data_IF_268560259346
#
_entry.id   IF_268560259346
#
_cell.length_a   1.000
_cell.length_b   1.000
_cell.length_c   1.000
_cell.angle_alpha   90.00
_cell.angle_beta   90.00
_cell.angle_gamma   90.00
#
_symmetry.space_group_name_H-M   'P 1'
#
loop_
_entity.id
_entity.type
_entity.pdbx_description
1 polymer ?
#
# COMPACT_ATOMS: atom_id res chain seq x y z
N UNK A 1 26.76 36.72 -2.94
CA UNK A 1 26.16 36.24 -4.47
C UNK A 1 26.79 34.31 -4.25
N UNK A 2 25.65 34.06 -4.00
CA UNK A 2 25.31 32.50 -3.41
C UNK A 2 26.36 31.67 -4.56
N UNK A 3 27.02 30.55 -4.76
CA UNK A 3 27.69 29.68 -5.27
C UNK A 3 27.95 28.46 -5.08
N UNK A 4 27.33 27.45 -6.27
CA UNK A 4 27.46 26.34 -6.20
C UNK A 4 28.57 25.32 -5.41
N UNK A 5 28.47 24.47 -4.56
CA UNK A 5 29.82 24.05 -3.72
C UNK A 5 30.32 23.09 -4.51
N UNK A 6 29.59 22.57 -5.75
CA UNK A 6 30.32 21.64 -6.91
C UNK A 6 30.82 22.23 -7.82
N UNK A 7 30.53 23.14 -8.68
CA UNK A 7 31.11 23.65 -9.90
C UNK A 7 30.97 24.88 -9.38
N UNK A 8 31.06 26.00 -8.42
CA UNK A 8 31.21 27.29 -8.57
C UNK A 8 30.55 28.14 -9.20
N UNK A 9 29.28 27.74 -10.43
CA UNK A 9 28.36 28.83 -10.28
C UNK A 9 28.21 29.60 -9.88
N UNK A 10 27.64 30.89 -10.39
CA UNK A 10 26.86 31.48 -9.43
C UNK A 10 25.12 31.48 -9.39
N UNK A 11 24.55 31.50 -7.93
CA UNK A 11 23.47 31.00 -8.13
C UNK A 11 21.97 32.39 -8.49
N UNK A 12 21.34 32.65 -8.83
CA UNK A 12 20.50 33.63 -8.92
C UNK A 12 19.24 33.38 -7.72
N UNK A 13 19.27 34.42 -7.05
CA UNK A 13 18.33 34.96 -6.27
C UNK A 13 16.48 34.63 -6.60
N UNK A 14 15.97 34.58 -8.31
CA UNK A 14 14.95 34.52 -8.46
C UNK A 14 15.08 32.89 -9.56
N UNK A 15 13.84 32.07 -9.47
CA UNK A 15 13.41 31.21 -10.39
C UNK A 15 14.36 30.02 -10.46
N UNK A 16 15.79 29.79 -10.49
CA UNK A 16 16.81 28.41 -9.93
C UNK A 16 16.76 27.35 -9.14
N UNK A 17 15.85 26.50 -9.45
CA UNK A 17 16.19 24.68 -8.65
C UNK A 17 17.65 24.55 -7.94
N UNK A 18 17.43 24.60 -6.80
CA UNK A 18 18.95 24.96 -5.16
C UNK A 18 18.77 23.68 -4.70
N UNK A 19 19.22 22.70 -4.76
CA UNK A 19 19.12 21.78 -3.55
C UNK A 19 20.37 22.50 -1.88
N UNK A 20 20.05 22.72 -1.14
CA UNK A 20 20.34 23.01 0.21
C UNK A 20 20.91 21.37 0.92
N UNK A 21 22.61 21.35 0.67
CA UNK A 21 23.03 20.10 1.31
C UNK A 21 23.45 20.27 2.31
N UNK A 22 23.94 22.08 3.55
CA UNK A 22 23.64 21.85 4.76
C UNK A 22 23.29 23.44 4.40
N UNK A 23 23.09 24.24 5.96
CA UNK A 23 23.29 25.85 5.75
C UNK A 23 24.24 26.01 5.16
N UNK A 24 25.79 25.61 4.85
CA UNK A 24 26.58 26.28 4.24
C UNK A 24 26.87 26.04 2.84
N UNK A 25 26.39 24.90 2.43
CA UNK A 25 26.74 24.15 1.22
C UNK A 25 25.46 24.05 0.19
N UNK A 26 25.36 24.44 -0.82
CA UNK A 26 24.02 25.06 -2.30
C UNK A 26 24.59 24.66 -2.92
N UNK A 27 23.47 23.76 -4.03
CA UNK A 27 23.71 23.10 -5.29
C UNK A 27 23.20 23.99 -6.45
N UNK A 28 23.82 24.52 -7.64
CA UNK A 28 22.63 24.43 -8.29
C UNK A 28 22.02 23.70 -9.02
N UNK A 29 21.06 24.03 -10.05
CA UNK A 29 20.43 23.14 -10.90
C UNK A 29 20.61 22.02 -10.96
N UNK A 30 22.11 22.21 -11.96
CA UNK A 30 22.92 21.06 -12.53
C UNK A 30 23.42 19.81 -11.99
N UNK A 31 23.90 20.17 -10.59
CA UNK A 31 24.61 19.44 -9.94
C UNK A 31 22.78 18.41 -8.71
N UNK A 32 22.62 19.64 -8.74
CA UNK A 32 21.06 19.20 -8.11
C UNK A 32 20.48 18.19 -8.85
N UNK A 33 20.50 17.76 -9.81
CA UNK A 33 19.76 17.04 -11.23
C UNK A 33 20.33 15.86 -10.51
N UNK A 34 21.46 15.36 -9.82
CA UNK A 34 22.25 14.06 -9.66
C UNK A 34 21.18 13.79 -8.14
N UNK A 35 21.35 14.80 -7.33
CA UNK A 35 20.76 14.10 -5.97
C UNK A 35 19.43 14.11 -6.15
N UNK A 36 18.53 15.16 -6.97
CA UNK A 36 17.03 14.74 -7.02
C UNK A 36 17.03 13.35 -7.89
N UNK A 37 17.66 12.98 -9.07
CA UNK A 37 17.48 11.80 -9.56
C UNK A 37 17.58 10.54 -8.37
N UNK A 38 18.77 10.83 -7.47
CA UNK A 38 18.88 9.65 -6.56
C UNK A 38 17.43 9.94 -5.83
N UNK A 39 16.63 10.65 -5.06
CA UNK A 39 15.42 11.16 -4.91
C UNK A 39 14.49 10.20 -5.77
N UNK A 40 14.03 10.52 -7.00
CA UNK A 40 13.44 10.19 -7.51
C UNK A 40 13.72 8.86 -8.40
N UNK A 41 14.69 8.28 -7.80
CA UNK A 41 14.75 6.83 -8.43
C UNK A 41 13.79 5.39 -8.37
N UNK A 42 13.92 4.48 -8.88
CA UNK A 42 12.53 3.93 -9.14
C UNK A 42 13.50 2.42 -8.44
N UNK A 43 14.39 2.56 -8.80
CA UNK A 43 15.60 0.91 -8.78
C UNK A 43 16.72 1.45 -8.37
N UNK A 44 17.98 0.88 -7.51
CA UNK A 44 19.35 0.98 -7.17
C UNK A 44 20.27 1.02 -8.13
N UNK A 45 19.84 0.47 -9.52
CA UNK A 45 20.60 0.80 -10.86
C UNK A 45 20.65 2.62 -10.81
N UNK A 46 19.46 2.80 -10.94
CA UNK A 46 19.30 4.57 -11.29
C UNK A 46 19.74 5.54 -9.63
N UNK A 47 19.73 5.06 -8.36
CA UNK A 47 20.79 5.49 -7.36
C UNK A 47 22.03 5.74 -8.05
N UNK A 48 22.86 4.54 -8.49
CA UNK A 48 24.50 3.91 -8.47
C UNK A 48 24.89 5.14 -9.40
N UNK A 49 24.01 5.21 -10.90
CA UNK A 49 23.95 6.26 -11.78
C UNK A 49 24.00 7.74 -11.32
N UNK A 50 22.94 7.83 -10.70
CA UNK A 50 23.21 9.08 -10.35
C UNK A 50 24.19 9.68 -9.31
N UNK A 51 24.88 9.03 -8.36
CA UNK A 51 25.92 8.71 -7.83
C UNK A 51 27.07 9.05 -8.28
N UNK A 52 27.49 8.13 -9.34
CA UNK A 52 28.61 8.03 -9.89
C UNK A 52 28.89 9.31 -10.77
N UNK A 53 27.70 9.63 -11.46
CA UNK A 53 27.66 10.95 -12.31
C UNK A 53 27.60 12.36 -11.25
N UNK A 54 27.71 12.44 -10.45
CA UNK A 54 27.72 13.41 -9.52
C UNK A 54 29.46 12.91 -8.55
N UNK A 55 29.74 11.61 -8.31
CA UNK A 55 31.62 12.12 -7.96
C UNK A 55 32.34 12.31 -9.10
N UNK A 56 31.60 12.09 -10.51
CA UNK A 56 32.78 12.31 -11.36
C UNK A 56 32.86 14.11 -11.67
N UNK A 57 31.56 14.50 -11.35
CA UNK A 57 31.44 16.11 -11.52
C UNK A 57 32.76 16.47 -10.01
N UNK A 58 31.77 16.34 -9.27
CA UNK A 58 33.07 16.73 -8.13
C UNK A 58 34.62 16.32 -8.15
N UNK A 59 35.21 15.28 -8.73
CA UNK A 59 36.49 15.34 -9.10
C UNK A 59 36.68 15.90 -10.46
N UNK A 60 35.82 16.17 -11.41
CA UNK A 60 36.15 17.08 -12.26
C UNK A 60 36.55 18.61 -12.22
N UNK A 61 35.71 19.12 -11.19
CA UNK A 61 35.86 20.38 -9.91
C UNK A 61 36.60 20.93 -9.14
N UNK A 62 37.36 19.58 -8.93
CA UNK A 62 37.95 19.66 -7.15
C UNK A 62 37.65 20.23 -6.31
N UNK A 63 36.07 19.31 -6.20
CA UNK A 63 35.80 20.00 -4.90
C UNK A 63 36.39 20.01 -3.44
N UNK A 64 36.39 20.80 -2.44
CA UNK A 64 37.23 20.66 -1.63
C UNK A 64 36.53 19.23 -0.36
N UNK A 65 37.56 18.00 0.18
CA UNK A 65 37.14 17.14 0.94
C UNK A 65 35.85 17.46 2.16
N UNK A 66 36.08 18.64 2.39
CA UNK A 66 34.92 19.23 3.61
C UNK A 66 33.63 19.29 2.79
N UNK A 67 33.51 19.48 1.74
CA UNK A 67 32.42 19.76 0.77
C UNK A 67 31.83 18.07 -0.01
N UNK A 68 32.89 17.23 0.15
CA UNK A 68 32.79 16.08 -0.71
C UNK A 68 32.10 15.51 0.82
N UNK A 69 32.45 15.11 2.38
CA UNK A 69 31.84 14.49 3.12
C UNK A 69 30.67 15.05 3.50
N UNK A 70 30.65 16.00 3.47
CA UNK A 70 29.54 16.56 3.61
C UNK A 70 27.55 15.88 2.43
N UNK A 71 28.56 15.87 1.20
CA UNK A 71 27.64 15.81 -0.01
C UNK A 71 27.43 13.98 -0.05
N UNK A 72 28.44 13.61 0.40
CA UNK A 72 28.42 11.83 1.22
C UNK A 72 27.76 11.77 1.67
N UNK A 73 27.82 12.26 3.37
CA UNK A 73 26.70 12.13 4.24
C UNK A 73 24.76 12.16 3.70
N UNK A 74 25.01 13.21 3.26
CA UNK A 74 23.65 13.70 2.79
C UNK A 74 22.95 12.60 1.15
N UNK A 75 24.01 12.06 0.95
CA UNK A 75 24.01 10.88 -0.33
C UNK A 75 23.94 9.76 0.66
N UNK A 76 24.38 9.31 1.33
CA UNK A 76 24.30 8.28 2.33
C UNK A 76 22.41 8.24 2.95
N UNK A 77 22.28 9.36 3.55
CA UNK A 77 20.81 9.47 3.77
C UNK A 77 19.95 9.29 2.96
N UNK A 78 19.81 9.81 1.58
CA UNK A 78 18.69 9.32 0.50
C UNK A 78 18.95 7.67 0.49
N UNK A 79 19.99 7.32 0.32
CA UNK A 79 20.13 5.74 0.24
C UNK A 79 19.51 5.23 1.40
N UNK A 80 19.36 5.59 2.56
CA UNK A 80 19.54 4.85 3.78
C UNK A 80 17.70 4.78 3.85
N UNK A 81 16.77 5.70 3.69
CA UNK A 81 15.75 6.45 3.40
C UNK A 81 14.73 5.78 2.20
N UNK A 82 15.78 5.25 1.12
CA UNK A 82 14.97 4.77 -0.20
C UNK A 82 15.18 3.26 0.04
N UNK A 83 15.96 2.34 1.09
CA UNK A 83 16.50 1.03 1.18
C UNK A 83 15.04 1.05 2.16
N UNK A 84 15.04 1.51 3.18
CA UNK A 84 13.72 1.53 4.18
C UNK A 84 12.32 1.85 3.42
N UNK A 85 12.32 2.96 2.58
CA UNK A 85 10.82 2.64 1.75
C UNK A 85 10.84 1.04 0.63
N UNK A 86 12.13 0.99 0.29
CA UNK A 86 11.92 -0.58 -1.00
C UNK A 86 11.52 -1.85 0.16
N UNK A 87 12.16 -1.81 1.43
CA UNK A 87 11.99 -2.68 1.69
C UNK A 87 10.56 -2.75 3.05
N UNK A 88 9.75 -1.83 3.20
CA UNK A 88 8.53 -1.68 3.62
C UNK A 88 7.26 -2.40 2.84
N UNK A 89 7.90 -1.68 1.15
CA UNK A 89 6.80 -1.91 0.02
C UNK A 89 7.17 -3.52 -0.11
N UNK A 90 8.25 -3.90 -0.20
CA UNK A 90 8.40 -5.59 -0.58
C UNK A 90 8.14 -6.42 0.79
N UNK A 91 7.72 -5.92 1.89
CA UNK A 91 7.02 -6.68 3.07
C UNK A 91 5.93 -6.66 2.59
N UNK A 92 4.81 -5.71 2.26
CA UNK A 92 3.54 -5.13 2.87
C UNK A 92 2.95 -6.28 1.12
N UNK A 93 3.46 -6.54 -0.08
CA UNK A 93 3.90 -7.17 -0.92
C UNK A 93 3.39 -8.56 -0.69
N UNK A 94 4.31 -8.71 0.04
CA UNK A 94 4.95 -10.67 0.38
C UNK A 94 3.48 -10.80 0.97
N UNK A 95 3.39 -10.18 2.76
CA UNK A 95 2.49 -10.48 3.40
C UNK A 95 0.83 -10.15 2.70
N UNK A 96 0.91 -9.43 1.50
CA UNK A 96 -0.51 -9.19 0.87
C UNK A 96 -0.50 -10.96 -0.04
N UNK A 97 0.60 -11.51 -0.68
CA UNK A 97 0.56 -13.10 -1.74
C UNK A 97 0.46 -14.44 -0.35
N UNK A 98 1.24 -13.56 0.77
CA UNK A 98 0.76 -14.93 2.05
C UNK A 98 -1.29 -14.79 2.15
N UNK A 99 -1.21 -13.21 2.74
CA UNK A 99 -2.56 -13.68 2.95
C UNK A 99 -3.40 -14.10 1.80
N UNK A 100 -3.57 -13.56 0.41
CA UNK A 100 -4.22 -14.22 -0.85
C UNK A 100 -4.01 -15.56 -0.99
N UNK A 101 -2.67 -16.66 -0.74
CA UNK A 101 -2.46 -17.82 -0.85
C UNK A 101 -3.51 -18.49 0.41
N UNK A 102 -3.62 -17.85 1.67
CA UNK A 102 -4.19 -18.58 2.50
C UNK A 102 -5.77 -18.40 2.81
N UNK A 103 -6.09 -17.33 1.93
CA UNK A 103 -7.47 -16.79 1.85
C UNK A 103 -8.19 -18.05 0.98
N UNK A 104 -7.05 -18.36 -0.36
CA UNK A 104 -7.53 -19.28 -2.04
C UNK A 104 -8.27 -21.04 -0.95
N UNK A 105 -7.60 -21.28 -0.06
CA UNK A 105 -7.81 -22.62 0.63
C UNK A 105 -8.57 -22.13 2.02
N UNK A 106 -8.89 -20.98 2.16
CA UNK A 106 -10.13 -20.84 3.48
C UNK A 106 -11.39 -21.20 3.29
N UNK A 107 -11.79 -21.79 4.62
CA UNK A 107 -13.25 -22.83 3.97
C UNK A 107 -14.30 -21.33 5.27
N UNK A 108 -15.66 -21.47 4.32
CA UNK A 108 -16.95 -20.26 5.43
C UNK A 108 -17.68 -21.25 4.81
N UNK A 109 -18.33 -21.29 5.70
CA UNK A 109 -20.45 -21.73 5.40
C UNK A 109 -21.18 -21.01 6.62
N UNK A 110 -22.35 -21.06 6.44
CA UNK A 110 -23.04 -20.61 7.15
C UNK A 110 -23.81 -21.97 7.90
N UNK A 111 -23.61 -23.20 7.70
CA UNK A 111 -23.63 -24.81 8.58
C UNK A 111 -22.51 -24.18 9.45
N UNK A 112 -22.40 -25.24 10.69
CA UNK A 112 -21.62 -25.18 12.10
C UNK A 112 -20.60 -26.48 11.28
N UNK A 113 -20.33 -27.17 10.44
CA UNK A 113 -19.13 -28.10 9.74
C UNK A 113 -18.70 -27.79 8.71
N UNK A 114 -17.48 -28.50 8.28
CA UNK A 114 -17.46 -28.84 6.46
C UNK A 114 -17.25 -30.24 6.39
N UNK A 115 -17.81 -30.94 5.54
CA UNK A 115 -17.94 -32.71 5.12
C UNK A 115 -16.58 -32.92 4.85
N UNK A 116 -16.27 -33.89 5.04
CA UNK A 116 -14.39 -34.63 5.37
C UNK A 116 -13.79 -33.58 5.70
N UNK A 117 -13.86 -32.84 6.87
CA UNK A 117 -13.13 -31.98 7.60
C UNK A 117 -13.27 -32.66 9.17
N UNK A 118 -12.31 -32.57 9.72
CA UNK A 118 -12.97 -32.43 11.78
C UNK A 118 -12.09 -30.96 12.20
N UNK A 119 -13.16 -30.19 13.08
CA UNK A 119 -12.68 -28.85 13.81
C UNK A 119 -11.75 -29.68 14.71
N UNK A 120 -10.80 -28.99 14.63
CA UNK A 120 -9.38 -29.67 15.99
C UNK A 120 -9.89 -27.91 16.59
N UNK A 121 -9.38 -26.69 16.98
CA UNK A 121 -9.93 -25.95 17.76
C UNK A 121 -10.68 -24.90 17.40
N UNK A 122 -11.26 -24.52 18.27
CA UNK A 122 -12.48 -22.97 18.12
C UNK A 122 -11.63 -22.15 18.31
N UNK A 123 -11.71 -20.99 17.91
CA UNK A 123 -10.59 -19.63 18.08
C UNK A 123 -11.61 -18.49 18.85
N UNK A 124 -12.29 -17.93 18.29
CA UNK A 124 -13.06 -17.08 19.13
C UNK A 124 -14.06 -16.59 18.16
N UNK A 125 -15.15 -15.50 17.97
CA UNK A 125 -15.81 -15.00 17.31
C UNK A 125 -15.16 -13.61 16.33
N UNK A 126 -15.62 -14.04 15.28
CA UNK A 126 -15.17 -12.80 14.03
C UNK A 126 -15.99 -12.19 13.60
N UNK A 127 -16.06 -11.32 12.77
CA UNK A 127 -16.73 -10.50 12.18
C UNK A 127 -16.19 -9.73 11.31
N UNK A 128 -16.99 -8.43 10.77
CA UNK A 128 -16.80 -7.72 9.91
C UNK A 128 -17.77 -6.92 9.61
N UNK A 129 -17.73 -5.40 9.61
CA UNK A 129 -18.78 -4.05 9.22
C UNK A 129 -18.15 -4.10 7.68
N UNK A 130 -19.27 -3.00 6.61
CA UNK A 130 -18.93 -2.59 5.46
C UNK A 130 -20.29 -1.23 5.65
N UNK A 131 -19.89 -0.22 5.87
CA UNK A 131 -21.33 0.88 5.46
C UNK A 131 -20.81 1.34 3.88
N UNK A 132 -21.61 1.38 3.20
CA UNK A 132 -21.45 1.80 1.43
C UNK A 132 -22.64 2.94 0.95
N UNK A 133 -21.81 4.21 1.25
CA UNK A 133 -22.43 5.09 1.20
C UNK A 133 -22.81 5.85 -0.46
N UNK A 134 -23.70 7.28 -0.36
CA UNK A 134 -23.81 7.29 -1.88
C UNK A 134 -23.11 7.58 -3.07
N UNK A 135 -21.59 8.07 -2.53
CA UNK A 135 -20.40 8.05 -3.81
C UNK A 135 -20.06 6.77 -4.05
N UNK A 136 -20.37 5.61 -3.94
CA UNK A 136 -20.23 4.42 -4.16
C UNK A 136 -20.62 4.20 -5.53
N UNK A 137 -22.03 5.17 -6.23
CA UNK A 137 -22.82 4.79 -7.24
C UNK A 137 -21.91 4.76 -8.73
N UNK A 138 -20.99 5.45 -8.59
CA UNK A 138 -20.26 5.33 -10.01
C UNK A 138 -19.62 4.27 -10.16
N UNK A 139 -19.34 3.23 -9.75
CA UNK A 139 -18.84 2.14 -9.92
C UNK A 139 -20.08 1.06 -10.22
N UNK A 140 -21.23 1.27 -10.30
CA UNK A 140 -22.46 0.23 -10.62
C UNK A 140 -22.46 0.57 -11.75
N UNK A 141 -22.26 2.15 -12.53
CA UNK A 141 -22.77 2.29 -13.69
C UNK A 141 -22.31 1.83 -15.29
N UNK A 142 -21.40 1.47 -14.79
CA UNK A 142 -20.31 0.57 -15.86
C UNK A 142 -20.84 -0.78 -16.67
N UNK A 143 -21.30 -1.46 -15.62
CA UNK A 143 -21.71 -2.77 -15.71
C UNK A 143 -23.56 -3.75 -16.31
N UNK A 144 -23.88 -2.33 -16.13
CA UNK A 144 -25.77 -2.48 -16.33
C UNK A 144 -26.38 -1.93 -17.57
N UNK A 145 -25.46 -2.58 -18.86
CA UNK A 145 -26.62 -2.59 -20.00
C UNK A 145 -27.18 -3.99 -20.20
N UNK A 146 -28.41 -3.83 -20.12
CA UNK A 146 -29.51 -5.09 -20.58
C UNK A 146 -30.27 -5.55 -19.38
N UNK A 147 -31.47 -5.25 -19.85
CA UNK A 147 -32.92 -6.00 -19.35
C UNK A 147 -33.36 -5.46 -17.79
N UNK A 148 -34.43 -4.66 -17.67
CA UNK A 148 -36.38 -4.67 -17.30
C UNK A 148 -36.00 -4.47 -15.36
N UNK A 149 -35.79 -3.26 -14.95
CA UNK A 149 -36.25 -2.88 -13.42
C UNK A 149 -35.21 -2.09 -13.27
N UNK A 150 -35.05 -0.79 -13.13
CA UNK A 150 -34.02 0.20 -13.39
C UNK A 150 -33.73 0.03 -12.06
N UNK A 151 -34.27 0.11 -10.76
CA UNK A 151 -34.02 0.50 -9.26
C UNK A 151 -33.55 -0.65 -8.63
N UNK A 152 -33.76 -2.24 -9.00
CA UNK A 152 -33.14 -3.07 -7.95
C UNK A 152 -32.12 -3.28 -8.28
N UNK A 153 -31.34 -3.56 -9.32
CA UNK A 153 -30.42 -3.64 -9.93
C UNK A 153 -28.69 -2.89 -9.41
N UNK A 154 -29.20 -1.72 -9.02
CA UNK A 154 -27.85 -0.51 -8.68
C UNK A 154 -27.78 -0.75 -6.87
N UNK A 155 -29.37 -1.39 -6.59
CA UNK A 155 -29.17 -1.51 -5.11
C UNK A 155 -28.57 -2.92 -4.40
N UNK A 156 -29.38 -3.75 -5.48
CA UNK A 156 -28.63 -5.48 -5.66
C UNK A 156 -27.15 -5.40 -5.58
N UNK A 157 -26.47 -5.04 -6.70
CA UNK A 157 -25.10 -4.42 -6.41
C UNK A 157 -24.14 -3.59 -5.17
N UNK A 158 -25.24 -2.80 -4.55
CA UNK A 158 -24.19 -2.69 -3.45
C UNK A 158 -24.50 -3.35 -2.33
N UNK A 159 -25.93 -3.97 -2.27
CA UNK A 159 -25.93 -5.00 -0.83
C UNK A 159 -24.81 -6.09 -1.18
N UNK A 160 -24.54 -6.49 -2.06
CA UNK A 160 -23.94 -7.62 -2.70
C UNK A 160 -21.90 -7.19 -2.68
N UNK A 161 -22.22 -6.17 -3.01
CA UNK A 161 -20.58 -5.40 -3.10
C UNK A 161 -20.29 -5.13 -1.30
N UNK A 162 -21.26 -4.75 -0.44
CA UNK A 162 -21.47 -4.78 0.75
C UNK A 162 -21.20 -5.94 1.57
N UNK A 163 -22.22 -7.17 1.29
CA UNK A 163 -21.15 -8.38 2.02
C UNK A 163 -19.95 -8.66 1.32
N UNK A 164 -19.71 -9.02 0.49
CA UNK A 164 -18.24 -9.62 -0.45
C UNK A 164 -17.20 -8.84 0.92
N UNK A 165 -17.47 -7.65 0.98
CA UNK A 165 -16.20 -6.59 1.16
C UNK A 165 -16.29 -7.04 3.07
N UNK A 166 -17.26 -7.01 3.50
CA UNK A 166 -17.62 -7.28 4.85
C UNK A 166 -17.21 -8.85 5.19
N UNK A 167 -17.19 -9.90 4.46
CA UNK A 167 -16.79 -10.79 4.89
C UNK A 167 -15.34 -11.36 4.25
N UNK A 168 -14.78 -10.25 3.54
CA UNK A 168 -13.48 -10.73 3.12
C UNK A 168 -12.36 -9.85 4.65
N UNK A 169 -13.60 -8.49 5.27
CA UNK A 169 -12.44 -8.49 6.67
C UNK A 169 -12.64 -9.27 7.12
N UNK A 170 -13.44 -9.87 7.51
CA UNK A 170 -13.88 -10.51 8.32
C UNK A 170 -13.27 -12.17 8.37
N UNK A 171 -12.54 -12.64 7.36
CA UNK A 171 -12.03 -13.13 6.82
C UNK A 171 -10.37 -12.87 7.18
N UNK A 172 -9.85 -11.68 6.77
CA UNK A 172 -8.33 -11.30 7.35
C UNK A 172 -8.59 -11.28 8.82
N UNK A 173 -9.86 -10.92 9.67
CA UNK A 173 -9.40 -11.24 11.23
C UNK A 173 -9.61 -12.51 11.52
N UNK A 174 -9.92 -13.08 11.10
CA UNK A 174 -10.15 -14.73 11.21
C UNK A 174 -8.85 -15.42 10.87
N UNK A 175 -8.15 -14.50 10.25
CA UNK A 175 -6.57 -15.23 9.75
C UNK A 175 -5.65 -14.50 10.76
N UNK A 176 -5.58 -14.21 11.00
CA UNK A 176 -5.20 -12.94 12.07
C UNK A 176 -4.97 -14.09 13.27
N UNK A 177 -5.93 -14.63 13.80
CA UNK A 177 -6.14 -15.05 14.94
C UNK A 177 -5.37 -16.59 14.22
N UNK A 178 -4.71 -17.07 13.10
CA UNK A 178 -4.70 -18.14 12.83
C UNK A 178 -5.52 -19.23 12.20
N UNK A 179 -6.96 -18.61 12.34
CA UNK A 179 -7.89 -19.77 11.83
C UNK A 179 -7.80 -20.30 10.57
N UNK A 180 -8.31 -21.00 10.00
CA UNK A 180 -8.75 -21.77 8.49
C UNK A 180 -9.88 -21.66 7.77
N UNK A 181 -10.62 -21.63 8.91
CA UNK A 181 -12.35 -21.94 8.30
C UNK A 181 -13.11 -21.03 9.27
N UNK A 182 -14.07 -20.74 8.90
CA UNK A 182 -15.19 -19.98 9.83
C UNK A 182 -16.47 -20.82 9.40
N UNK A 183 -17.16 -20.87 10.35
CA UNK A 183 -18.52 -21.82 10.53
C UNK A 183 -19.54 -20.62 10.85
N UNK A 184 -21.02 -21.40 11.12
CA UNK A 184 -22.30 -20.16 11.43
C UNK A 184 -22.59 -18.80 11.03
N UNK A 185 -21.69 -18.68 9.96
CA UNK A 185 -21.51 -17.46 8.94
C UNK A 185 -23.21 -17.01 9.38
N UNK A 186 -23.56 -15.41 9.66
CA UNK A 186 -24.65 -14.82 9.33
C UNK A 186 -24.45 -13.24 9.12
N UNK A 187 -25.53 -12.73 7.84
CA UNK A 187 -25.25 -11.43 7.76
C UNK A 187 -26.61 -10.62 8.24
N UNK A 188 -26.17 -9.12 8.41
CA UNK A 188 -26.96 -8.79 8.97
C UNK A 188 -27.13 -7.57 8.14
N UNK A 189 -27.83 -7.23 7.22
CA UNK A 189 -28.79 -5.78 6.56
C UNK A 189 -28.97 -4.69 7.35
N UNK A 190 -28.80 -3.57 7.69
CA UNK A 190 -29.07 -2.24 7.82
C UNK A 190 -29.16 -1.41 6.65
N UNK A 191 -30.78 -0.51 6.24
CA UNK A 191 -30.38 0.82 5.51
C UNK A 191 -30.33 1.41 6.47
N UNK A 192 -29.51 2.62 6.13
CA UNK A 192 -29.74 3.81 6.60
C UNK A 192 -30.01 5.05 5.90
N UNK A 193 -29.96 6.48 6.65
CA UNK A 193 -30.94 7.62 5.52
C UNK A 193 -30.44 7.72 4.70
N UNK A 194 -30.13 8.38 3.74
CA UNK A 194 -29.34 9.34 2.56
C UNK A 194 -28.82 7.86 1.59
N UNK A 195 -29.67 6.55 1.09
CA UNK A 195 -29.18 5.74 0.73
C UNK A 195 -27.53 5.26 0.72
N UNK A 196 -27.45 4.85 2.41
CA UNK A 196 -26.50 4.36 2.83
C UNK A 196 -27.20 2.73 3.50
N UNK A 197 -25.96 1.79 2.70
CA UNK A 197 -26.19 0.50 3.47
C UNK A 197 -25.02 -0.04 4.17
N UNK A 198 -25.30 -0.50 5.44
CA UNK A 198 -24.11 -1.08 6.32
C UNK A 198 -24.81 -2.47 6.11
N UNK A 199 -23.83 -3.48 6.17
CA UNK A 199 -23.81 -4.66 6.45
C UNK A 199 -23.23 -5.18 7.50
N UNK A 200 -23.65 -6.24 8.27
CA UNK A 200 -22.28 -6.79 9.26
C UNK A 200 -22.77 -8.28 8.71
N UNK A 201 -21.57 -9.00 9.38
CA UNK A 201 -21.43 -10.43 9.16
C UNK A 201 -20.87 -10.82 10.39
N UNK A 202 -21.02 -12.09 11.04
CA UNK A 202 -20.54 -12.37 12.15
C UNK A 202 -20.16 -13.92 11.85
N UNK A 203 -19.66 -14.52 12.48
CA UNK A 203 -19.26 -16.00 12.52
C UNK A 203 -18.37 -16.76 13.70
N UNK A 204 -18.08 -17.95 13.97
CA UNK A 204 -16.97 -18.49 14.90
C UNK A 204 -15.63 -19.01 13.93
N UNK A 205 -14.53 -18.38 14.38
CA UNK A 205 -13.27 -18.83 13.79
C UNK A 205 -12.87 -20.60 14.25
N UNK A 206 -12.38 -21.17 13.10
CA UNK A 206 -11.92 -22.43 13.81
C UNK A 206 -10.38 -23.07 13.18
N UNK A 207 -9.79 -24.17 13.67
CA UNK A 207 -8.89 -24.84 12.66
C UNK A 207 -9.70 -26.42 12.09
N UNK A 208 -9.46 -26.38 11.52
CA UNK A 208 -10.00 -27.74 10.17
C UNK A 208 -8.66 -28.17 9.91
N UNK A 209 -8.93 -29.72 10.13
CA UNK A 209 -8.17 -30.45 9.51
C UNK A 209 -8.80 -31.85 8.21
N UNK A 210 -8.65 -32.03 7.35
CA UNK A 210 -9.08 -32.79 6.44
C UNK A 210 -9.25 -34.25 6.87
N UNK A 211 -10.22 -35.07 6.95
CA UNK A 211 -9.95 -36.61 7.56
C UNK A 211 -9.77 -37.14 6.34
N UNK A 212 -8.61 -37.70 6.55
CA UNK A 212 -8.18 -39.02 5.38
C UNK A 212 -8.32 -40.70 6.02
#
# INVERSE_FOLDING_TARGET
>A
MLKCCICGRKIGVFGEDRYKITEEYITCYQCTSFIRGMKEAKNVDQIIKNENGLKEKMREYRVPLEVQNAIENELQKIKDLKQEIYNKEKIQVLRYEEIKEKRKNFLVNTGYNFEGYKITKYLDLVHGEIVLGTGFYSELSASISDIFGISSKAFEGKISQAKRLAQEQMIVNALAITANAIIGIDFDITTFSNNMIGVSVNGTAVVVEEIG
#
